data_IF_373939760812
#
_entry.id   IF_373939760812
#
_cell.length_a   1.000
_cell.length_b   1.000
_cell.length_c   1.000
_cell.angle_alpha   90.00
_cell.angle_beta   90.00
_cell.angle_gamma   90.00
#
_symmetry.space_group_name_H-M   'P 1'
#
loop_
_entity.id
_entity.type
_entity.pdbx_description
1 polymer ?
#
# COMPACT_ATOMS: atom_id res chain seq x y z
N UNK A 1 26.08 52.27 -49.09
CA UNK A 1 26.45 50.60 -49.85
C UNK A 1 27.43 50.36 -48.20
N UNK A 2 27.65 49.19 -48.01
CA UNK A 2 28.31 49.25 -46.39
C UNK A 2 28.04 49.17 -45.32
N UNK A 3 27.05 48.35 -44.53
CA UNK A 3 27.36 47.79 -43.54
C UNK A 3 26.23 46.07 -42.95
N UNK A 4 26.99 45.34 -43.71
CA UNK A 4 26.49 44.07 -43.53
C UNK A 4 27.68 42.80 -43.08
N UNK A 5 28.12 43.23 -42.23
CA UNK A 5 29.03 42.29 -41.57
C UNK A 5 28.86 41.70 -40.07
N UNK A 6 28.16 41.40 -39.62
CA UNK A 6 27.75 41.07 -38.03
C UNK A 6 26.63 39.60 -37.75
N UNK A 7 27.04 38.99 -39.12
CA UNK A 7 25.84 37.68 -39.29
C UNK A 7 26.76 36.19 -39.46
N UNK A 8 27.95 35.81 -38.82
CA UNK A 8 27.99 34.63 -38.50
C UNK A 8 29.43 33.95 -38.22
N UNK A 9 29.88 33.79 -37.13
CA UNK A 9 30.47 32.38 -36.62
C UNK A 9 30.07 31.90 -35.04
N UNK A 10 29.27 31.55 -35.08
CA UNK A 10 28.73 30.31 -33.83
C UNK A 10 29.44 29.12 -33.70
N UNK A 11 31.22 29.37 -33.22
CA UNK A 11 32.20 28.94 -32.90
C UNK A 11 31.75 27.34 -32.75
N UNK A 12 32.14 26.68 -34.04
CA UNK A 12 32.11 24.83 -33.94
C UNK A 12 32.40 24.68 -32.47
N UNK A 13 31.76 23.70 -31.77
CA UNK A 13 32.25 23.24 -30.24
C UNK A 13 33.17 21.79 -31.29
N UNK A 14 34.25 21.82 -30.67
CA UNK A 14 35.37 21.06 -30.79
C UNK A 14 34.91 19.52 -30.09
N UNK A 15 34.73 17.89 -30.84
CA UNK A 15 34.07 16.88 -29.95
C UNK A 15 34.85 16.57 -29.58
N UNK A 16 36.48 17.40 -28.86
CA UNK A 16 36.54 17.03 -27.49
C UNK A 16 35.93 17.78 -26.30
N UNK A 17 35.57 19.03 -26.23
CA UNK A 17 34.73 19.11 -25.10
C UNK A 17 33.52 19.02 -25.03
N UNK A 18 32.73 18.46 -26.35
CA UNK A 18 31.87 17.17 -25.70
C UNK A 18 31.89 16.23 -25.26
N UNK A 19 32.81 15.69 -25.31
CA UNK A 19 33.22 14.66 -24.73
C UNK A 19 33.40 15.06 -22.88
N UNK A 20 34.02 16.51 -23.04
CA UNK A 20 34.46 16.74 -21.27
C UNK A 20 33.28 16.79 -20.27
N UNK A 21 32.16 17.50 -21.59
CA UNK A 21 31.20 17.88 -20.84
C UNK A 21 30.23 16.36 -20.47
N UNK A 22 30.34 15.55 -21.40
CA UNK A 22 29.73 14.93 -21.11
C UNK A 22 29.82 13.79 -20.21
N UNK A 23 31.36 13.69 -19.88
CA UNK A 23 32.51 13.06 -19.18
C UNK A 23 31.42 13.67 -17.32
N UNK A 24 32.21 15.16 -17.90
CA UNK A 24 31.85 15.90 -15.99
C UNK A 24 30.16 15.58 -15.42
N UNK A 25 29.22 15.89 -17.00
CA UNK A 25 27.82 15.19 -16.19
C UNK A 25 27.44 13.89 -15.54
N UNK A 26 27.80 12.79 -16.86
CA UNK A 26 27.91 11.16 -15.63
C UNK A 26 28.93 11.49 -14.41
N UNK A 27 30.25 12.13 -14.15
CA UNK A 27 30.63 12.02 -13.06
C UNK A 27 30.19 13.04 -12.04
N UNK A 28 29.32 14.04 -12.32
CA UNK A 28 28.11 14.61 -11.06
C UNK A 28 27.25 13.71 -10.91
N UNK A 29 26.32 13.25 -11.68
CA UNK A 29 25.36 12.58 -11.23
C UNK A 29 25.46 11.00 -11.13
N UNK A 30 26.54 10.95 -11.13
CA UNK A 30 27.57 9.51 -10.06
C UNK A 30 27.62 9.84 -8.81
N UNK A 31 28.51 10.91 -8.58
CA UNK A 31 28.78 11.07 -7.61
C UNK A 31 27.31 11.53 -6.31
N UNK A 32 26.39 11.71 -7.23
CA UNK A 32 24.88 12.22 -6.07
C UNK A 32 23.71 11.64 -6.00
N UNK A 33 23.93 10.45 -7.11
CA UNK A 33 23.14 9.53 -7.83
C UNK A 33 23.52 8.36 -7.78
N UNK A 34 24.24 7.77 -7.67
CA UNK A 34 25.15 6.77 -7.84
C UNK A 34 24.98 5.99 -8.90
N UNK A 35 25.11 4.88 -9.29
CA UNK A 35 25.12 3.91 -10.90
C UNK A 35 23.75 4.31 -11.14
N UNK A 36 22.65 4.39 -10.34
CA UNK A 36 21.45 4.35 -11.39
C UNK A 36 20.83 5.81 -11.86
N UNK A 37 21.78 7.13 -11.50
CA UNK A 37 21.39 8.02 -12.22
C UNK A 37 22.06 8.55 -12.97
N UNK A 38 23.36 7.53 -13.28
CA UNK A 38 23.86 7.28 -14.79
C UNK A 38 23.24 6.47 -16.05
N UNK A 39 22.64 5.42 -15.30
CA UNK A 39 21.68 4.81 -15.82
C UNK A 39 20.56 5.32 -16.69
N UNK A 40 19.87 6.47 -16.27
CA UNK A 40 19.06 7.04 -16.77
C UNK A 40 19.58 8.32 -17.16
N UNK A 41 20.78 8.88 -16.97
CA UNK A 41 21.25 9.78 -18.00
C UNK A 41 21.82 9.46 -19.32
N UNK A 42 21.79 8.25 -19.56
CA UNK A 42 22.42 7.43 -20.45
C UNK A 42 21.15 7.21 -21.18
N UNK A 43 19.77 6.71 -20.81
CA UNK A 43 18.45 6.42 -21.64
C UNK A 43 18.12 7.44 -21.69
N UNK A 44 18.21 8.95 -21.41
CA UNK A 44 17.64 10.27 -22.18
C UNK A 44 18.98 10.36 -23.07
N UNK A 45 20.06 10.25 -23.07
CA UNK A 45 20.91 11.02 -24.09
C UNK A 45 20.89 9.70 -25.09
N UNK A 46 20.15 8.41 -25.20
CA UNK A 46 20.35 7.57 -26.11
C UNK A 46 18.75 7.74 -26.91
N UNK A 47 17.82 8.36 -26.41
CA UNK A 47 16.41 8.85 -26.67
C UNK A 47 16.64 9.97 -27.45
N UNK A 48 17.26 11.17 -27.42
CA UNK A 48 17.78 12.24 -28.05
C UNK A 48 18.17 12.14 -29.31
N UNK A 49 18.73 10.83 -29.84
CA UNK A 49 19.21 10.50 -30.69
C UNK A 49 18.76 10.16 -31.97
N UNK A 50 17.10 9.42 -31.66
CA UNK A 50 15.75 8.83 -32.72
C UNK A 50 15.01 9.84 -32.61
N UNK A 51 15.17 11.12 -33.67
CA UNK A 51 14.40 11.85 -34.03
C UNK A 51 14.50 11.80 -35.64
N UNK A 52 13.25 11.45 -36.56
CA UNK A 52 13.52 11.79 -37.97
C UNK A 52 13.64 12.75 -38.70
N UNK A 53 14.38 13.06 -39.13
CA UNK A 53 13.93 13.72 -41.15
C UNK A 53 15.71 14.14 -41.61
N UNK A 54 16.40 13.09 -42.52
CA UNK A 54 17.28 14.22 -43.60
C UNK A 54 18.92 14.18 -43.79
N UNK A 55 19.66 13.44 -43.07
CA UNK A 55 20.70 13.76 -43.25
C UNK A 55 21.10 12.24 -43.66
N UNK A 56 20.95 11.78 -44.60
CA UNK A 56 21.73 10.35 -44.51
C UNK A 56 23.34 9.93 -44.77
N UNK A 57 23.72 9.03 -44.10
CA UNK A 57 25.02 8.74 -44.67
C UNK A 57 26.04 8.41 -43.55
N UNK A 58 26.21 8.78 -42.70
CA UNK A 58 27.62 8.63 -41.94
C UNK A 58 27.75 7.56 -40.54
N UNK A 59 26.25 6.83 -39.88
CA UNK A 59 26.79 6.62 -38.49
C UNK A 59 26.56 4.93 -39.09
N UNK A 60 26.19 4.23 -39.92
CA UNK A 60 25.89 2.71 -39.89
C UNK A 60 27.23 1.82 -40.26
N UNK A 61 28.33 2.86 -40.08
CA UNK A 61 29.79 2.56 -40.59
C UNK A 61 30.22 2.05 -38.86
N UNK A 62 29.82 2.17 -37.72
CA UNK A 62 30.67 2.30 -36.08
C UNK A 62 29.96 1.48 -35.45
N UNK A 63 29.21 0.44 -36.48
CA UNK A 63 28.98 -0.34 -35.05
C UNK A 63 29.67 -1.75 -35.35
N UNK A 64 30.78 -1.86 -34.06
CA UNK A 64 31.69 -3.05 -34.48
C UNK A 64 30.82 -4.43 -33.44
N UNK A 65 29.70 -4.21 -33.24
CA UNK A 65 28.82 -5.49 -32.28
C UNK A 65 27.59 -5.86 -32.90
N UNK A 66 27.75 -5.70 -34.06
CA UNK A 66 26.07 -6.09 -35.25
C UNK A 66 25.90 -7.56 -35.05
N UNK A 67 26.67 -8.43 -34.33
CA UNK A 67 26.57 -9.86 -34.49
C UNK A 67 25.95 -10.89 -33.76
N UNK A 68 26.69 -10.39 -32.38
CA UNK A 68 25.96 -11.69 -31.01
C UNK A 68 25.87 -10.92 -29.72
N UNK A 69 25.65 -9.22 -29.97
CA UNK A 69 25.22 -9.06 -28.58
C UNK A 69 23.98 -8.68 -27.68
N UNK A 70 22.99 -9.34 -27.97
CA UNK A 70 21.46 -9.57 -27.67
C UNK A 70 21.64 -10.50 -26.30
N UNK A 71 21.89 -11.60 -26.51
CA UNK A 71 22.14 -12.80 -25.71
C UNK A 71 23.13 -12.86 -24.55
N UNK A 72 24.25 -12.64 -24.92
CA UNK A 72 25.62 -11.76 -23.98
C UNK A 72 25.33 -10.97 -23.20
N UNK A 73 24.37 -9.67 -23.63
CA UNK A 73 23.84 -8.62 -22.71
C UNK A 73 22.32 -8.49 -21.67
N UNK A 74 21.80 -9.94 -22.47
CA UNK A 74 20.65 -10.45 -21.67
C UNK A 74 21.24 -11.51 -20.55
N UNK A 75 21.79 -11.97 -20.36
CA UNK A 75 22.66 -13.00 -19.59
C UNK A 75 23.55 -11.86 -18.72
N UNK A 76 24.64 -10.91 -19.62
CA UNK A 76 24.80 -10.42 -17.94
C UNK A 76 24.13 -9.39 -17.45
N UNK A 77 23.16 -9.29 -17.85
CA UNK A 77 21.92 -8.44 -17.11
C UNK A 77 21.41 -9.00 -16.54
N UNK A 78 20.92 -10.20 -16.51
CA UNK A 78 19.99 -11.49 -15.27
C UNK A 78 21.32 -11.90 -14.38
N UNK A 79 22.47 -11.77 -15.07
CA UNK A 79 23.75 -12.12 -14.02
C UNK A 79 24.13 -11.09 -12.88
N UNK A 80 23.96 -9.63 -13.18
CA UNK A 80 23.98 -8.38 -12.42
C UNK A 80 22.93 -8.29 -11.60
N UNK A 81 21.81 -9.03 -12.16
CA UNK A 81 20.17 -7.97 -10.70
C UNK A 81 20.32 -9.53 -10.00
N UNK A 82 20.86 -10.70 -10.21
CA UNK A 82 20.90 -11.56 -9.06
C UNK A 82 22.11 -11.07 -8.63
N UNK A 83 23.16 -10.94 -8.53
CA UNK A 83 24.41 -10.23 -7.85
C UNK A 83 23.57 -8.64 -6.51
N UNK A 84 23.02 -8.56 -7.50
CA UNK A 84 22.57 -6.58 -6.60
C UNK A 84 21.72 -7.08 -5.67
N UNK A 85 20.92 -7.92 -5.94
CA UNK A 85 19.80 -8.86 -5.17
C UNK A 85 20.72 -9.77 -4.10
N UNK A 86 21.17 -10.50 -4.32
CA UNK A 86 22.12 -11.18 -3.12
C UNK A 86 23.03 -10.14 -2.33
N UNK A 87 23.48 -9.06 -2.82
CA UNK A 87 24.20 -7.78 -1.97
C UNK A 87 22.79 -7.18 -0.80
N UNK A 88 21.98 -7.07 -1.82
CA UNK A 88 20.28 -6.31 -0.93
C UNK A 88 20.25 -7.36 0.18
N UNK A 89 20.11 -8.98 0.06
CA UNK A 89 19.83 -9.32 1.07
C UNK A 89 21.04 -9.77 2.20
N UNK A 90 22.07 -9.33 1.78
CA UNK A 90 22.80 -9.74 2.73
C UNK A 90 23.13 -8.00 3.39
N UNK A 91 23.20 -7.23 3.09
CA UNK A 91 22.60 -5.61 3.82
C UNK A 91 21.55 -5.75 4.75
N UNK A 92 20.96 -6.51 4.34
CA UNK A 92 19.25 -6.53 4.76
C UNK A 92 19.67 -7.76 6.28
N UNK A 93 20.15 -8.66 6.21
CA UNK A 93 20.62 -9.63 7.19
C UNK A 93 21.92 -8.98 8.13
N UNK A 94 22.55 -8.15 7.18
CA UNK A 94 23.29 -7.50 8.43
C UNK A 94 23.05 -6.39 9.43
N UNK A 95 22.31 -5.32 8.80
CA UNK A 95 20.95 -4.45 9.69
C UNK A 95 20.74 -5.37 10.51
N UNK A 96 19.86 -6.41 9.98
CA UNK A 96 19.31 -7.16 11.18
C UNK A 96 20.07 -7.55 12.26
N UNK A 97 20.85 -8.16 12.33
CA UNK A 97 21.98 -8.73 13.04
C UNK A 97 22.74 -7.65 14.17
N UNK A 98 22.76 -6.88 13.58
CA UNK A 98 23.38 -5.32 14.16
C UNK A 98 22.10 -5.01 15.42
N UNK A 99 20.72 -4.12 14.87
CA UNK A 99 19.83 -3.85 15.76
C UNK A 99 19.50 -5.10 16.68
N UNK A 100 19.74 -6.68 16.55
CA UNK A 100 19.57 -8.04 17.10
C UNK A 100 20.74 -7.44 17.99
N UNK A 101 21.99 -7.11 17.80
CA UNK A 101 23.21 -7.14 18.79
C UNK A 101 22.81 -5.82 19.72
N UNK A 102 22.21 -4.86 18.96
CA UNK A 102 21.70 -3.17 20.31
C UNK A 102 21.15 -3.84 20.51
N UNK A 103 19.70 -4.14 20.82
CA UNK A 103 18.39 -4.78 21.58
C UNK A 103 19.39 -5.89 22.74
N UNK A 104 19.67 -6.59 22.31
CA UNK A 104 20.84 -7.40 23.37
C UNK A 104 21.34 -6.82 24.25
N UNK A 105 22.19 -5.90 23.79
CA UNK A 105 23.17 -4.52 24.45
C UNK A 105 22.52 -4.01 25.33
N UNK A 106 21.23 -3.63 24.90
CA UNK A 106 20.43 -2.58 25.47
C UNK A 106 19.81 -3.48 26.92
N UNK A 107 19.42 -4.86 26.55
CA UNK A 107 19.08 -5.77 27.76
C UNK A 107 20.07 -6.01 28.81
N UNK A 108 20.72 -6.27 28.42
CA UNK A 108 22.15 -6.18 29.44
C UNK A 108 22.83 -4.79 30.17
N UNK A 109 21.90 -3.93 29.59
CA UNK A 109 22.12 -2.75 30.53
C UNK A 109 21.38 -2.82 31.52
N UNK A 110 19.56 -3.11 31.01
CA UNK A 110 18.74 -3.40 32.35
C UNK A 110 19.21 -4.35 32.96
N UNK A 111 19.67 -5.58 32.70
CA UNK A 111 20.03 -6.31 33.66
C UNK A 111 20.88 -5.84 34.76
N UNK A 112 22.19 -5.20 34.41
CA UNK A 112 22.72 -4.64 34.77
C UNK A 112 22.43 -3.31 36.44
N UNK A 113 21.15 -2.67 35.63
CA UNK A 113 20.60 -1.87 36.55
C UNK A 113 19.50 -2.05 37.54
N UNK A 114 18.97 -3.51 37.03
CA UNK A 114 17.90 -3.97 37.94
C UNK A 114 19.30 -4.81 39.16
N UNK A 115 20.43 -5.46 38.75
CA UNK A 115 20.91 -6.18 39.81
C UNK A 115 21.91 -4.88 40.76
N UNK A 116 22.27 -3.63 40.48
CA UNK A 116 22.38 -2.24 40.83
C UNK A 116 21.10 -1.73 41.73
N UNK A 117 20.12 -1.60 41.38
CA UNK A 117 18.90 -1.62 41.85
C UNK A 117 18.42 -2.44 43.24
N UNK A 118 18.46 -3.72 42.73
CA UNK A 118 18.43 -5.17 43.87
C UNK A 118 19.30 -5.21 44.67
N UNK A 119 20.90 -4.56 44.62
CA UNK A 119 21.42 -4.43 45.66
C UNK A 119 21.58 -3.52 47.10
N UNK A 120 20.85 -1.79 45.63
CA UNK A 120 20.46 -0.81 46.54
C UNK A 120 19.35 -0.96 47.90
N UNK A 121 18.78 -1.71 46.82
CA UNK A 121 17.78 -2.40 48.03
C UNK A 121 17.54 -2.68 48.64
N UNK A 122 18.88 -2.78 49.73
CA UNK A 122 18.92 -3.67 51.10
C UNK A 122 18.16 -4.56 51.62
N UNK A 123 17.81 -5.62 51.61
CA UNK A 123 17.63 -6.97 53.11
C UNK A 123 15.78 -6.47 53.38
N UNK A 124 14.96 -6.28 53.12
CA UNK A 124 13.77 -6.79 53.05
C UNK A 124 13.64 -7.80 52.76
N UNK A 125 13.95 -8.81 53.46
CA UNK A 125 13.56 -10.48 53.25
C UNK A 125 11.69 -10.60 53.31
N UNK A 126 11.63 -10.50 52.29
CA UNK A 126 9.63 -10.84 51.89
C UNK A 126 10.02 -12.12 51.22
N UNK A 127 9.51 -13.28 52.20
CA UNK A 127 9.69 -14.69 51.62
C UNK A 127 9.01 -14.89 50.18
N UNK A 128 9.59 -15.15 49.34
CA UNK A 128 9.21 -15.45 47.60
C UNK A 128 8.29 -16.46 47.56
N UNK A 129 8.45 -16.97 48.90
CA UNK A 129 7.24 -18.57 49.17
C UNK A 129 5.63 -17.71 49.32
N UNK A 130 5.27 -16.27 48.98
CA UNK A 130 4.19 -16.11 49.30
C UNK A 130 3.29 -15.62 47.81
N UNK A 131 4.05 -15.20 46.79
CA UNK A 131 3.76 -15.28 45.43
C UNK A 131 3.39 -16.46 44.88
N UNK A 132 4.75 -17.13 45.24
CA UNK A 132 4.38 -18.49 44.18
C UNK A 132 3.31 -19.08 44.88
N UNK A 133 2.66 -19.46 46.10
CA UNK A 133 1.59 -20.01 46.63
C UNK A 133 0.02 -19.58 45.92
N UNK A 134 0.11 -18.09 45.28
CA UNK A 134 -1.15 -17.51 45.25
C UNK A 134 -1.40 -17.91 44.04
N UNK A 135 -0.05 -17.75 42.88
CA UNK A 135 -0.17 -18.01 41.70
C UNK A 135 -0.41 -19.11 40.99
N UNK A 136 -0.08 -20.19 42.14
CA UNK A 136 -0.30 -21.95 42.07
C UNK A 136 -1.67 -22.37 41.87
N UNK A 137 -2.51 -21.44 42.82
CA UNK A 137 -3.67 -21.54 43.77
C UNK A 137 -4.71 -20.99 42.65
N UNK A 138 -3.92 -19.78 41.38
CA UNK A 138 -5.14 -19.19 40.34
C UNK A 138 -5.19 -20.04 39.40
N UNK A 139 -3.77 -20.49 39.09
CA UNK A 139 -3.70 -21.53 37.85
C UNK A 139 -4.38 -22.79 37.99
N UNK A 140 -4.28 -23.46 39.54
CA UNK A 140 -5.35 -24.66 39.46
C UNK A 140 -6.99 -24.73 39.88
N UNK A 141 -7.00 -22.86 39.82
CA UNK A 141 -8.73 -23.09 39.65
C UNK A 141 -9.33 -22.48 38.06
N UNK A 142 -8.03 -21.84 37.10
CA UNK A 142 -8.37 -21.74 36.33
C UNK A 142 -7.95 -23.32 35.08
N UNK A 143 -7.23 -24.06 35.26
CA UNK A 143 -7.83 -25.73 34.94
C UNK A 143 -8.96 -26.18 35.07
N UNK A 144 -9.37 -26.01 36.66
CA UNK A 144 -10.58 -26.89 37.08
C UNK A 144 -11.76 -26.26 36.53
N UNK A 145 -11.67 -24.87 36.03
CA UNK A 145 -12.69 -24.37 35.47
C UNK A 145 -12.81 -24.36 34.09
N UNK A 146 -11.77 -24.96 33.17
CA UNK A 146 -11.28 -24.68 32.20
C UNK A 146 -12.49 -26.39 31.61
N UNK A 147 -12.18 -26.99 32.22
CA UNK A 147 -12.63 -28.06 32.71
C UNK A 147 -14.25 -28.26 32.49
N UNK A 148 -14.57 -27.49 32.61
CA UNK A 148 -16.21 -27.48 32.80
C UNK A 148 -17.03 -26.98 31.53
N UNK A 149 -16.06 -25.73 30.83
CA UNK A 149 -16.62 -25.79 29.66
C UNK A 149 -16.94 -26.32 28.93
N UNK A 150 -18.09 -25.87 27.84
CA UNK A 150 -19.22 -26.68 27.26
C UNK A 150 -18.10 -27.08 26.21
N UNK A 151 -18.19 -28.49 25.97
CA UNK A 151 -16.98 -28.84 24.68
C UNK A 151 -17.70 -29.05 23.62
N UNK A 152 -17.09 -27.91 22.60
CA UNK A 152 -17.75 -27.82 21.49
C UNK A 152 -17.75 -28.96 20.29
N UNK A 153 -18.95 -28.94 19.61
CA UNK A 153 -19.42 -30.40 18.83
C UNK A 153 -18.43 -30.17 17.57
N UNK A 154 -18.50 -31.01 16.92
CA UNK A 154 -17.24 -31.44 15.76
C UNK A 154 -17.53 -30.39 14.44
N UNK A 155 -18.70 -30.01 14.24
CA UNK A 155 -18.94 -28.82 13.57
C UNK A 155 -18.67 -27.47 13.91
N UNK A 156 -19.07 -27.15 15.21
CA UNK A 156 -18.29 -26.01 15.85
C UNK A 156 -16.78 -25.92 15.42
N UNK A 157 -16.13 -26.85 15.53
CA UNK A 157 -14.28 -27.47 15.86
C UNK A 157 -14.42 -27.05 14.41
N UNK A 158 -14.47 -27.18 13.28
CA UNK A 158 -14.54 -27.13 11.99
C UNK A 158 -15.21 -25.75 11.32
N UNK A 159 -15.70 -25.04 11.72
CA UNK A 159 -16.87 -23.27 12.19
C UNK A 159 -15.20 -22.53 12.45
N UNK A 160 -14.88 -23.04 13.70
CA UNK A 160 -14.10 -21.90 14.46
C UNK A 160 -12.77 -22.02 13.63
N UNK A 161 -12.36 -23.04 13.29
CA UNK A 161 -11.15 -23.27 12.17
C UNK A 161 -10.62 -22.76 11.40
N UNK A 162 -12.23 -21.74 10.87
CA UNK A 162 -12.07 -21.17 9.52
C UNK A 162 -12.13 -19.04 10.21
N UNK A 163 -11.86 -18.92 11.39
CA UNK A 163 -11.57 -17.66 11.64
C UNK A 163 -10.25 -17.04 11.45
N UNK A 164 -10.43 -16.36 10.66
CA UNK A 164 -9.28 -15.34 10.65
C UNK A 164 -8.88 -13.97 11.22
N UNK A 165 -8.28 -14.07 12.74
CA UNK A 165 -8.47 -13.29 13.82
C UNK A 165 -6.46 -13.26 14.34
N UNK A 166 -6.15 -11.84 14.96
CA UNK A 166 -5.04 -12.59 15.68
C UNK A 166 -4.87 -13.33 16.61
N UNK A 167 -3.92 -13.96 17.24
CA UNK A 167 -3.57 -13.92 18.54
C UNK A 167 -3.82 -13.16 19.61
N UNK A 168 -3.86 -12.25 19.77
CA UNK A 168 -4.78 -11.24 20.72
C UNK A 168 -6.35 -11.56 20.49
N UNK A 169 -7.03 -11.21 19.45
CA UNK A 169 -7.99 -10.85 19.68
C UNK A 169 -8.79 -12.37 20.06
N UNK A 170 -8.16 -13.65 19.52
CA UNK A 170 -8.60 -14.89 20.03
C UNK A 170 -8.53 -14.71 21.62
N UNK A 171 -7.19 -14.64 21.77
CA UNK A 171 -7.09 -14.33 23.84
C UNK A 171 -8.33 -13.48 24.29
N UNK A 172 -8.57 -12.07 23.50
CA UNK A 172 -9.85 -11.49 23.62
C UNK A 172 -11.31 -11.86 23.74
N UNK A 173 -11.66 -12.72 22.81
CA UNK A 173 -12.76 -13.50 22.55
C UNK A 173 -12.49 -14.71 23.70
N UNK A 174 -11.42 -15.30 24.30
CA UNK A 174 -11.38 -16.62 25.23
C UNK A 174 -11.77 -15.91 26.49
N UNK A 175 -11.09 -14.62 26.48
CA UNK A 175 -11.65 -13.66 27.98
C UNK A 175 -12.91 -13.72 28.56
N UNK A 176 -13.87 -13.43 27.17
CA UNK A 176 -14.77 -13.67 27.94
C UNK A 176 -16.01 -15.01 27.86
N UNK A 177 -15.11 -16.08 28.17
CA UNK A 177 -15.96 -17.18 28.53
C UNK A 177 -16.75 -17.10 29.68
N UNK A 178 -17.44 -18.11 30.23
CA UNK A 178 -18.66 -17.66 31.33
C UNK A 178 -17.58 -18.43 32.40
N UNK A 179 -17.97 -17.75 33.15
CA UNK A 179 -17.53 -18.44 35.14
C UNK A 179 -16.44 -17.45 35.28
N UNK A 180 -15.27 -16.96 34.19
CA UNK A 180 -14.46 -16.29 34.38
C UNK A 180 -14.38 -14.99 35.60
N UNK A 181 -13.51 -15.29 36.67
CA UNK A 181 -13.16 -13.59 37.12
C UNK A 181 -12.17 -12.96 36.72
N UNK A 182 -11.92 -12.10 37.10
CA UNK A 182 -11.12 -10.85 36.59
C UNK A 182 -9.85 -11.23 36.57
N UNK A 183 -8.77 -11.27 37.53
CA UNK A 183 -7.23 -12.43 37.66
C UNK A 183 -7.67 -13.72 36.75
N UNK A 184 -8.87 -14.63 36.04
CA UNK A 184 -8.72 -15.65 35.15
C UNK A 184 -8.53 -14.76 33.88
N UNK A 185 -9.15 -14.07 33.70
CA UNK A 185 -9.46 -13.22 32.35
C UNK A 185 -7.83 -12.83 31.95
N UNK A 186 -6.75 -12.24 32.91
CA UNK A 186 -5.70 -11.46 32.83
C UNK A 186 -4.40 -12.39 32.36
N UNK A 187 -4.69 -13.53 33.40
CA UNK A 187 -3.97 -14.64 33.25
C UNK A 187 -4.06 -15.67 31.56
N UNK A 188 -5.76 -15.75 31.30
CA UNK A 188 -5.65 -16.12 29.67
C UNK A 188 -5.21 -15.08 28.56
N UNK A 189 -5.13 -13.78 28.82
CA UNK A 189 -4.55 -12.71 27.79
C UNK A 189 -3.03 -12.81 28.08
N UNK A 190 -2.77 -13.04 29.22
CA UNK A 190 -0.88 -12.99 28.71
C UNK A 190 -0.55 -14.42 27.96
N UNK A 191 -1.63 -15.39 28.82
CA UNK A 191 -0.57 -16.96 28.63
C UNK A 191 -1.69 -17.73 27.25
N UNK A 192 -2.42 -17.28 26.68
CA UNK A 192 -3.35 -17.28 25.46
C UNK A 192 -2.04 -18.11 24.49
N UNK A 193 -1.49 -18.00 23.72
CA UNK A 193 -0.36 -18.68 23.08
C UNK A 193 -0.28 -19.93 23.27
N UNK A 194 0.28 -20.07 25.10
CA UNK A 194 0.80 -21.74 25.49
C UNK A 194 -0.47 -22.14 25.71
N UNK A 195 -1.17 -22.36 25.68
CA UNK A 195 -2.52 -22.91 25.49
C UNK A 195 -2.47 -24.27 24.26
N UNK A 196 -3.19 -25.16 24.77
CA UNK A 196 -3.37 -26.58 23.95
C UNK A 196 -4.34 -26.20 22.95
N UNK A 197 -4.51 -26.45 21.99
CA UNK A 197 -5.68 -25.92 20.35
C UNK A 197 -7.18 -26.19 21.27
N UNK A 198 -7.05 -27.32 21.60
CA UNK A 198 -8.48 -27.75 22.77
C UNK A 198 -8.69 -27.05 23.69
N UNK A 199 -8.19 -26.68 24.11
CA UNK A 199 -8.31 -25.70 25.40
C UNK A 199 -8.72 -24.32 24.90
N UNK A 200 -7.96 -23.81 23.42
CA UNK A 200 -8.71 -22.84 23.14
C UNK A 200 -9.99 -22.88 21.98
N UNK A 201 -10.19 -23.60 21.48
CA UNK A 201 -11.41 -23.89 20.71
C UNK A 201 -12.42 -23.90 21.60
N UNK A 202 -12.10 -24.38 23.14
CA UNK A 202 -13.22 -24.68 24.32
C UNK A 202 -13.39 -22.84 24.61
N UNK A 203 -12.37 -22.38 24.80
CA UNK A 203 -12.10 -21.11 25.19
C UNK A 203 -13.10 -19.95 24.26
N UNK A 204 -12.73 -20.32 22.60
CA UNK A 204 -13.00 -19.48 21.80
C UNK A 204 -14.77 -19.61 21.99
N UNK A 205 -15.22 -20.69 22.08
CA UNK A 205 -16.62 -21.29 21.85
C UNK A 205 -17.15 -20.74 23.24
N UNK A 206 -16.60 -20.67 24.24
CA UNK A 206 -17.64 -20.34 25.41
C UNK A 206 -17.77 -18.72 25.59
N UNK A 207 -16.65 -18.33 25.24
CA UNK A 207 -16.71 -16.53 24.30
C UNK A 207 -17.32 -16.20 23.61
N UNK A 208 -17.72 -16.74 22.42
CA UNK A 208 -18.64 -16.63 21.40
C UNK A 208 -20.14 -16.57 22.11
N UNK A 209 -20.67 -18.18 23.17
CA UNK A 209 -21.75 -18.18 23.68
C UNK A 209 -22.23 -17.42 24.33
N UNK A 210 -20.99 -16.71 25.05
CA UNK A 210 -21.32 -15.55 26.18
C UNK A 210 -21.25 -14.14 25.18
N UNK A 211 -20.91 -14.42 24.48
CA UNK A 211 -21.40 -13.14 23.50
C UNK A 211 -22.69 -12.77 22.82
N UNK A 212 -23.31 -14.14 23.54
CA UNK A 212 -24.42 -14.23 22.15
C UNK A 212 -24.73 -15.01 20.54
N UNK A 213 -23.64 -15.17 20.50
CA UNK A 213 -23.17 -15.84 19.10
C UNK A 213 -23.39 -17.70 19.18
N UNK A 214 -24.34 -17.43 20.25
CA UNK A 214 -24.53 -19.16 20.87
C UNK A 214 -25.24 -20.49 19.84
N UNK A 215 -25.90 -19.53 18.53
CA UNK A 215 -25.87 -20.60 17.88
C UNK A 215 -25.46 -21.18 16.54
N UNK A 216 -25.24 -22.15 15.95
CA UNK A 216 -24.43 -22.80 15.14
C UNK A 216 -24.81 -21.56 13.63
N UNK A 217 -25.79 -21.15 13.62
CA UNK A 217 -25.99 -20.45 12.59
C UNK A 217 -25.56 -18.85 12.91
N UNK A 218 -25.53 -18.27 14.02
CA UNK A 218 -24.98 -17.32 13.95
C UNK A 218 -23.13 -17.23 13.98
N UNK A 219 -22.77 -18.28 14.31
CA UNK A 219 -21.46 -18.46 14.46
C UNK A 219 -20.91 -18.61 13.42
N UNK A 220 -21.52 -19.50 12.28
CA UNK A 220 -21.21 -19.70 10.30
C UNK A 220 -21.69 -17.92 10.09
N UNK A 221 -22.52 -17.18 10.08
CA UNK A 221 -21.97 -15.79 10.00
C UNK A 221 -21.30 -14.73 10.14
N UNK A 222 -20.66 -14.62 11.76
CA UNK A 222 -19.60 -14.07 12.33
C UNK A 222 -18.55 -14.52 11.54
N UNK A 223 -18.74 -15.92 11.13
CA UNK A 223 -17.34 -16.39 10.55
C UNK A 223 -17.15 -15.71 9.31
N UNK A 224 -18.50 -15.93 8.12
CA UNK A 224 -18.62 -15.65 6.74
C UNK A 224 -17.90 -13.60 6.86
N UNK A 225 -18.56 -12.71 8.27
CA UNK A 225 -18.16 -11.46 8.37
C UNK A 225 -17.31 -11.14 8.56
N UNK A 226 -16.31 -12.06 9.61
CA UNK A 226 -14.73 -12.25 9.88
C UNK A 226 -13.97 -12.43 8.48
N UNK A 227 -14.21 -13.21 7.66
CA UNK A 227 -13.39 -13.66 6.25
C UNK A 227 -13.53 -12.29 5.11
N UNK A 228 -14.92 -12.06 5.03
CA UNK A 228 -15.29 -10.79 4.10
C UNK A 228 -14.46 -9.65 4.41
N UNK A 229 -14.36 -9.15 5.99
CA UNK A 229 -13.95 -8.01 6.33
C UNK A 229 -12.04 -8.49 6.82
N UNK A 230 -11.42 -9.71 6.80
CA UNK A 230 -10.25 -10.26 6.27
C UNK A 230 -9.75 -9.63 4.73
N UNK A 231 -10.59 -9.91 4.01
CA UNK A 231 -10.46 -10.23 2.52
C UNK A 231 -10.38 -8.47 2.06
N UNK A 232 -11.16 -7.75 2.69
CA UNK A 232 -11.78 -6.11 2.34
C UNK A 232 -10.91 -5.51 2.90
N UNK A 233 -9.72 -5.75 4.13
CA UNK A 233 -8.64 -4.97 4.73
C UNK A 233 -7.90 -5.27 3.75
N UNK A 234 -7.34 -6.79 3.40
CA UNK A 234 -6.23 -6.68 2.08
C UNK A 234 -6.88 -5.84 0.84
N UNK A 235 -7.83 -5.32 0.32
CA UNK A 235 -8.32 -4.72 -1.03
C UNK A 235 -8.85 -3.54 -0.40
N UNK A 236 -9.14 -2.40 0.14
CA UNK A 236 -9.80 -1.78 0.69
C UNK A 236 -11.26 -1.28 0.48
N UNK A 237 -11.68 -2.71 0.39
CA UNK A 237 -12.95 -2.60 0.38
C UNK A 237 -13.25 -2.25 -1.02
N UNK A 238 -12.45 -2.69 -1.93
CA UNK A 238 -12.39 -2.82 -3.41
C UNK A 238 -13.20 -4.28 -3.66
N UNK A 239 -14.25 -3.97 -4.39
CA UNK A 239 -14.71 -5.57 -4.79
C UNK A 239 -14.09 -6.29 -5.86
N UNK A 240 -14.07 -7.08 -6.30
CA UNK A 240 -13.70 -7.66 -7.78
C UNK A 240 -14.13 -7.38 -8.65
N UNK A 241 -15.35 -6.70 -9.16
CA UNK A 241 -15.45 -5.82 -10.60
C UNK A 241 -14.82 -4.79 -10.35
N UNK A 242 -14.77 -3.85 -9.17
CA UNK A 242 -13.81 -2.46 -9.57
C UNK A 242 -12.93 -2.76 -9.51
N UNK A 243 -12.09 -3.99 -8.67
CA UNK A 243 -10.95 -3.82 -9.42
C UNK A 243 -10.44 -4.25 -10.56
N UNK A 244 -11.15 -5.38 -11.28
CA UNK A 244 -11.47 -5.61 -12.92
C UNK A 244 -11.62 -4.37 -13.54
N UNK A 245 -12.57 -3.54 -13.13
CA UNK A 245 -12.65 -2.17 -13.82
C UNK A 245 -11.64 -1.27 -13.91
N UNK A 246 -10.87 -0.89 -12.79
CA UNK A 246 -9.02 -0.53 -12.93
C UNK A 246 -8.35 -0.85 -13.50
N UNK A 247 -8.53 -2.25 -13.39
CA UNK A 247 -7.79 -3.42 -14.38
C UNK A 247 -7.94 -2.75 -15.69
N UNK A 248 -8.97 -3.17 -16.25
CA UNK A 248 -9.93 -2.83 -17.30
C UNK A 248 -9.03 -1.27 -18.03
N UNK A 249 -9.43 -0.07 -17.07
CA UNK A 249 -8.71 0.85 -17.31
C UNK A 249 -7.19 0.72 -17.65
N UNK A 250 -6.32 0.08 -17.05
CA UNK A 250 -4.44 0.00 -16.96
C UNK A 250 -4.39 -0.37 -18.38
N UNK A 251 -5.10 -1.76 -18.80
CA UNK A 251 -4.47 -1.98 -19.87
C UNK A 251 -5.36 -1.57 -20.84
N UNK A 252 -6.44 -0.76 -20.97
CA UNK A 252 -6.81 0.53 -22.18
C UNK A 252 -5.95 1.24 -22.58
N UNK A 253 -5.62 1.93 -21.34
CA UNK A 253 -4.43 2.60 -21.61
C UNK A 253 -3.17 2.36 -21.64
N UNK A 254 -2.69 1.08 -22.06
CA UNK A 254 -1.78 0.79 -22.17
C UNK A 254 -1.71 0.77 -24.03
N UNK A 255 -2.63 0.53 -24.95
CA UNK A 255 -2.85 1.26 -26.08
C UNK A 255 -2.61 -0.44 -27.42
N UNK A 256 -2.97 -1.42 -25.87
CA UNK A 256 -3.01 -2.21 -26.96
C UNK A 256 -4.17 -3.07 -27.85
N UNK A 257 -4.00 -3.91 -28.84
CA UNK A 257 -4.70 -3.69 -30.19
C UNK A 257 -5.64 -4.59 -29.61
N UNK A 258 -7.23 -4.51 -30.16
CA UNK A 258 -8.47 -5.45 -30.08
C UNK A 258 -7.73 -6.71 -30.06
N UNK A 259 -6.72 -7.03 -31.05
CA UNK A 259 -6.64 -8.37 -31.94
C UNK A 259 -5.48 -9.21 -30.39
N UNK A 260 -4.57 -8.15 -30.47
CA UNK A 260 -3.60 -8.41 -29.20
C UNK A 260 -3.92 -8.78 -27.60
N UNK A 261 -5.08 -7.96 -27.41
CA UNK A 261 -6.70 -8.41 -26.17
C UNK A 261 -6.76 -9.98 -26.40
N UNK A 262 -7.70 -9.87 -27.16
CA UNK A 262 -8.24 -11.47 -27.80
C UNK A 262 -7.42 -12.55 -28.18
N UNK A 263 -6.33 -12.30 -28.87
CA UNK A 263 -5.43 -13.31 -29.04
C UNK A 263 -4.68 -13.61 -27.51
N UNK A 264 -4.26 -13.13 -26.70
CA UNK A 264 -4.09 -13.51 -25.38
C UNK A 264 -4.81 -13.80 -24.42
N UNK A 265 -6.12 -13.42 -24.74
CA UNK A 265 -7.54 -13.97 -23.81
C UNK A 265 -7.90 -15.61 -24.15
N UNK A 266 -7.43 -15.67 -25.67
CA UNK A 266 -7.79 -16.88 -26.33
C UNK A 266 -6.66 -17.75 -25.97
N UNK A 267 -5.51 -17.46 -25.71
CA UNK A 267 -4.21 -17.96 -25.10
C UNK A 267 -4.40 -18.60 -23.15
N UNK A 268 -5.80 -18.11 -23.10
CA UNK A 268 -5.86 -18.37 -21.53
C UNK A 268 -5.01 -17.23 -20.53
N UNK A 269 -4.55 -16.19 -21.31
CA UNK A 269 -4.29 -15.25 -19.89
C UNK A 269 -5.16 -14.10 -19.89
N UNK A 270 -6.21 -14.31 -18.27
CA UNK A 270 -7.25 -13.18 -18.12
C UNK A 270 -6.48 -12.25 -17.72
N UNK A 271 -6.10 -11.28 -18.28
CA UNK A 271 -6.19 -9.50 -18.04
C UNK A 271 -6.54 -9.10 -16.92
N UNK A 272 -8.10 -9.74 -16.63
CA UNK A 272 -8.82 -9.18 -15.72
C UNK A 272 -9.13 -9.91 -14.67
N UNK A 273 -8.50 -10.69 -14.03
CA UNK A 273 -8.45 -11.77 -12.56
C UNK A 273 -8.12 -10.81 -11.70
N UNK A 274 -8.91 -10.26 -11.00
CA UNK A 274 -8.26 -9.62 -10.15
C UNK A 274 -8.51 -9.95 -8.29
N UNK A 275 -9.05 -11.21 -8.45
CA UNK A 275 -9.25 -11.83 -7.45
C UNK A 275 -7.98 -11.95 -6.19
N UNK A 276 -6.76 -11.69 -6.66
CA UNK A 276 -5.43 -11.74 -5.98
C UNK A 276 -4.85 -10.74 -5.57
N UNK A 277 -5.00 -9.53 -6.34
CA UNK A 277 -4.96 -8.37 -6.61
C UNK A 277 -5.20 -7.58 -5.11
N UNK A 278 -3.89 -6.92 -4.42
CA UNK A 278 -4.21 -6.44 -3.28
C UNK A 278 -3.85 -4.83 -4.20
N UNK A 279 -4.41 -3.82 -3.21
CA UNK A 279 -3.63 -2.51 -3.59
C UNK A 279 -3.57 -2.05 -2.61
N UNK A 280 -2.39 -1.64 -2.27
CA UNK A 280 -1.65 -0.61 -1.33
C UNK A 280 -1.88 0.35 -1.06
N UNK A 281 -1.90 1.44 -0.22
CA UNK A 281 -1.69 2.49 0.02
C UNK A 281 -1.12 3.93 -0.73
N UNK A 282 0.45 3.17 -1.06
CA UNK A 282 1.25 3.46 -2.54
C UNK A 282 0.97 3.22 -3.88
N UNK A 283 0.30 2.38 -3.74
CA UNK A 283 -0.53 1.89 -5.31
C UNK A 283 -1.73 2.74 -5.75
N UNK A 284 -2.64 2.97 -4.69
CA UNK A 284 -3.70 3.78 -4.71
C UNK A 284 -3.28 5.01 -5.27
N UNK A 285 -2.73 5.82 -3.92
CA UNK A 285 -1.70 6.82 -5.07
C UNK A 285 -1.47 7.05 -6.14
N UNK A 286 -0.82 6.09 -6.71
CA UNK A 286 -0.01 6.09 -8.11
C UNK A 286 -0.86 6.01 -9.14
N UNK A 287 -1.92 4.69 -8.69
CA UNK A 287 -3.07 4.70 -9.55
C UNK A 287 -3.92 5.65 -9.47
N UNK A 288 -4.49 6.57 -8.98
CA UNK A 288 -5.35 8.15 -9.04
C UNK A 288 -4.18 8.90 -9.86
N UNK A 289 -3.14 9.24 -9.70
CA UNK A 289 -1.88 9.82 -10.07
C UNK A 289 -1.79 9.25 -11.80
N UNK A 290 -1.86 8.25 -12.02
CA UNK A 290 -1.53 7.57 -13.18
C UNK A 290 -3.24 8.03 -14.26
N UNK A 291 -4.12 7.86 -13.36
CA UNK A 291 -5.85 8.05 -14.49
C UNK A 291 -5.59 9.32 -13.98
N UNK A 292 -5.45 10.55 -13.17
CA UNK A 292 -5.65 11.84 -13.58
C UNK A 292 -4.77 12.29 -14.76
N UNK A 293 -3.53 12.12 -14.75
CA UNK A 293 -3.05 12.07 -15.60
C UNK A 293 -3.25 11.58 -17.28
N UNK A 294 -3.94 11.24 -17.91
CA UNK A 294 -4.48 10.30 -18.67
C UNK A 294 -5.70 11.50 -19.18
N UNK A 295 -6.16 11.95 -18.27
CA UNK A 295 -7.16 13.29 -18.35
C UNK A 295 -6.89 14.29 -19.06
N UNK A 296 -6.97 14.52 -20.42
CA UNK A 296 -6.70 16.00 -21.21
C UNK A 296 -7.58 16.55 -21.43
N UNK A 297 -7.59 17.51 -20.88
CA UNK A 297 -8.33 18.90 -21.33
C UNK A 297 -8.50 19.52 -22.67
N UNK A 298 -9.42 19.63 -23.20
CA UNK A 298 -9.64 20.15 -24.19
C UNK A 298 -9.51 21.81 -24.16
N UNK A 299 -8.99 22.01 -24.88
CA UNK A 299 -8.45 24.26 -24.93
C UNK A 299 -10.14 24.93 -24.45
N UNK A 300 -10.61 24.47 -25.18
CA UNK A 300 -12.79 24.76 -24.74
C UNK A 300 -12.35 24.85 -23.04
N UNK A 301 -12.17 23.65 -22.70
CA UNK A 301 -12.25 23.35 -21.50
C UNK A 301 -11.39 23.89 -20.51
N UNK A 302 -9.96 24.45 -20.93
CA UNK A 302 -9.11 25.15 -20.10
C UNK A 302 -9.61 26.33 -20.06
N UNK A 303 -9.95 26.95 -21.03
CA UNK A 303 -10.58 28.40 -21.07
C UNK A 303 -11.82 28.34 -20.25
N UNK A 304 -12.82 27.40 -19.94
CA UNK A 304 -13.84 27.38 -18.95
C UNK A 304 -13.29 27.27 -17.86
N UNK A 305 -12.43 26.52 -17.26
CA UNK A 305 -11.69 26.00 -15.60
C UNK A 305 -11.41 27.62 -15.49
N UNK A 306 -10.60 28.31 -16.40
CA UNK A 306 -10.03 29.50 -15.82
C UNK A 306 -11.05 30.90 -15.02
N UNK A 307 -12.60 30.72 -15.43
CA UNK A 307 -13.33 31.76 -15.83
C UNK A 307 -14.34 31.30 -14.98
N UNK A 308 -14.64 30.04 -14.80
CA UNK A 308 -15.63 29.73 -13.41
C UNK A 308 -15.83 28.90 -12.35
N UNK A 309 -16.34 29.96 -11.58
CA UNK A 309 -15.91 29.68 -9.98
C UNK A 309 -16.92 28.49 -9.58
N UNK A 310 -17.96 27.28 -10.30
CA UNK A 310 -18.48 26.64 -10.19
C UNK A 310 -18.17 25.16 -10.57
N UNK A 311 -17.09 24.68 -9.82
CA UNK A 311 -16.26 23.08 -10.29
C UNK A 311 -17.08 21.90 -10.59
N UNK A 312 -18.22 22.13 -9.50
CA UNK A 312 -19.32 21.06 -9.52
C UNK A 312 -19.86 20.83 -10.94
N UNK A 313 -19.91 21.93 -11.40
CA UNK A 313 -21.75 21.68 -12.99
C UNK A 313 -20.43 21.90 -13.95
N UNK A 314 -19.07 21.54 -14.22
CA UNK A 314 -17.82 21.58 -15.43
C UNK A 314 -18.66 20.17 -15.61
N UNK A 315 -18.14 20.04 -16.75
CA UNK A 315 -18.99 19.31 -17.81
C UNK A 315 -17.55 18.49 -18.43
N UNK A 316 -17.51 17.17 -18.52
CA UNK A 316 -16.57 16.21 -18.59
C UNK A 316 -17.25 15.65 -20.16
N UNK A 317 -16.29 15.11 -20.64
CA UNK A 317 -16.04 13.95 -21.99
C UNK A 317 -16.56 12.86 -21.62
N UNK A 318 -17.23 11.98 -22.06
CA UNK A 318 -17.85 10.49 -21.61
C UNK A 318 -16.00 9.85 -21.31
N UNK A 319 -15.49 9.60 -21.98
CA UNK A 319 -14.34 9.31 -22.13
C UNK A 319 -13.91 9.43 -20.32
N UNK A 320 -13.63 11.12 -20.34
CA UNK A 320 -12.88 11.72 -18.92
C UNK A 320 -13.92 11.09 -17.66
N UNK A 321 -15.28 11.20 -17.80
CA UNK A 321 -16.01 10.77 -17.14
C UNK A 321 -15.87 9.16 -16.60
N UNK A 322 -15.50 8.45 -17.57
CA UNK A 322 -15.14 6.84 -17.53
C UNK A 322 -14.23 6.72 -16.61
N UNK A 323 -13.09 6.99 -16.66
CA UNK A 323 -11.87 7.47 -16.40
C UNK A 323 -12.26 7.51 -15.02
N UNK A 324 -12.52 9.06 -14.68
CA UNK A 324 -12.98 9.09 -13.08
C UNK A 324 -13.77 8.66 -12.68
N UNK A 325 -14.62 7.65 -13.18
CA UNK A 325 -15.83 6.89 -12.47
C UNK A 325 -15.45 5.38 -12.23
N UNK A 326 -14.44 4.94 -13.03
CA UNK A 326 -13.62 3.92 -12.82
C UNK A 326 -12.53 4.21 -11.56
N UNK A 327 -11.51 4.95 -11.30
CA UNK A 327 -10.81 5.44 -10.53
C UNK A 327 -11.87 5.95 -9.19
N UNK A 328 -13.24 6.23 -9.06
CA UNK A 328 -13.71 7.18 -8.09
C UNK A 328 -13.63 5.92 -6.60
N UNK A 329 -13.98 4.43 -7.03
CA UNK A 329 -13.80 3.75 -5.49
C UNK A 329 -12.18 3.65 -4.99
N UNK A 330 -10.96 3.88 -5.23
CA UNK A 330 -9.81 4.32 -4.87
C UNK A 330 -9.93 5.29 -4.07
N UNK A 331 -10.55 6.23 -3.67
CA UNK A 331 -11.32 7.99 -2.88
C UNK A 331 -12.00 7.06 -2.26
N UNK A 332 -12.62 5.94 -1.91
CA UNK A 332 -13.13 5.76 -1.04
C UNK A 332 -12.30 5.94 0.53
N UNK A 333 -13.61 6.53 1.25
CA UNK A 333 -13.04 6.78 2.70
C UNK A 333 -13.50 5.53 3.57
N UNK A 334 -14.79 5.00 3.46
CA UNK A 334 -15.18 3.82 3.62
C UNK A 334 -14.21 2.60 3.89
N UNK A 335 -14.05 2.19 5.02
CA UNK A 335 -13.09 1.09 4.91
C UNK A 335 -13.73 -0.24 4.58
N UNK A 336 -15.05 -0.58 4.93
CA UNK A 336 -15.73 -1.82 4.72
C UNK A 336 -17.17 -1.75 3.73
N UNK A 337 -17.40 -2.88 2.57
CA UNK A 337 -18.33 -2.77 2.05
C UNK A 337 -20.06 -2.54 2.60
N UNK A 338 -20.94 -2.06 2.39
CA UNK A 338 -22.36 -2.59 2.42
C UNK A 338 -22.71 -3.84 2.63
N UNK A 339 -22.18 -4.81 2.40
CA UNK A 339 -22.51 -6.08 2.29
C UNK A 339 -21.87 -6.64 3.80
N UNK A 340 -20.67 -6.69 4.10
CA UNK A 340 -20.51 -6.51 5.21
C UNK A 340 -21.28 -6.15 6.73
N UNK A 341 -21.67 -4.65 5.98
CA UNK A 341 -22.28 -3.83 7.19
C UNK A 341 -23.92 -4.93 7.36
N UNK A 342 -24.63 -5.28 6.34
CA UNK A 342 -25.92 -5.91 5.92
C UNK A 342 -25.67 -7.44 6.99
N UNK A 343 -24.50 -8.01 7.01
CA UNK A 343 -23.76 -9.42 7.50
C UNK A 343 -23.76 -9.16 8.90
N UNK A 344 -22.80 -7.74 9.45
CA UNK A 344 -22.88 -6.93 10.72
C UNK A 344 -25.02 -6.85 11.15
N UNK A 345 -25.26 -6.50 10.73
CA UNK A 345 -26.82 -6.04 11.26
C UNK A 345 -27.24 -7.62 11.52
N UNK A 346 -27.24 -8.79 10.17
CA UNK A 346 -28.22 -9.92 10.21
C UNK A 346 -27.65 -10.57 11.36
N UNK A 347 -26.35 -10.55 12.05
CA UNK A 347 -26.12 -10.89 13.69
C UNK A 347 -26.90 -10.73 15.00
N UNK A 348 -27.47 -9.73 14.52
CA UNK A 348 -28.37 -8.70 15.59
C UNK A 348 -27.88 -9.10 16.88
N UNK A 349 -27.23 -8.31 17.21
CA UNK A 349 -26.13 -8.50 18.52
C UNK A 349 -26.62 -7.42 19.20
N UNK A 350 -26.86 -7.65 20.62
CA UNK A 350 -27.10 -6.65 21.63
C UNK A 350 -25.54 -5.81 21.72
N UNK A 351 -26.18 -4.39 21.78
CA UNK A 351 -25.88 -2.91 21.81
C UNK A 351 -24.10 -3.13 22.67
N UNK A 352 -24.35 -4.06 24.23
CA UNK A 352 -22.64 -4.38 24.75
C UNK A 352 -21.66 -5.66 24.08
N UNK A 353 -22.49 -6.29 23.22
CA UNK A 353 -21.45 -7.43 22.60
C UNK A 353 -20.84 -6.50 21.47
N UNK A 354 -21.97 -5.59 20.88
CA UNK A 354 -21.16 -4.87 19.51
C UNK A 354 -20.17 -4.23 20.23
N UNK A 355 -20.42 -3.15 21.08
CA UNK A 355 -19.63 -2.07 21.61
C UNK A 355 -17.84 -3.05 22.12
N UNK A 356 -17.83 -4.38 22.48
CA UNK A 356 -16.90 -5.09 23.20
C UNK A 356 -16.22 -5.20 21.67
N UNK A 357 -16.73 -5.75 20.85
CA UNK A 357 -16.54 -6.31 19.33
C UNK A 357 -15.42 -5.24 18.42
N UNK A 358 -16.36 -3.86 18.62
CA UNK A 358 -15.82 -2.89 18.18
C UNK A 358 -14.99 -2.51 18.67
N UNK A 359 -14.44 -2.11 20.43
CA UNK A 359 -13.50 -1.62 21.06
C UNK A 359 -12.03 -2.67 20.68
N UNK A 360 -12.39 -3.59 20.75
CA UNK A 360 -11.29 -4.48 20.54
C UNK A 360 -11.01 -4.97 19.68
N UNK A 361 -11.75 -3.87 18.31
CA UNK A 361 -10.67 -4.48 16.64
C UNK A 361 -11.16 -5.65 16.38
N UNK A 362 -12.29 -6.62 16.76
CA UNK A 362 -12.53 -7.34 16.41
C UNK A 362 -13.60 -7.12 14.66
N UNK A 363 -14.59 -6.58 15.08
CA UNK A 363 -15.35 -6.27 14.16
C UNK A 363 -15.18 -4.68 13.74
N UNK A 364 -15.80 -3.88 13.07
CA UNK A 364 -15.73 -2.82 12.49
C UNK A 364 -16.82 -2.07 13.44
N UNK A 365 -16.65 -0.85 13.28
CA UNK A 365 -17.70 -0.03 14.19
C UNK A 365 -18.68 0.53 13.21
N UNK A 366 -20.09 0.23 13.09
CA UNK A 366 -20.78 0.69 11.56
C UNK A 366 -21.19 2.02 11.98
N UNK A 367 -20.87 2.83 12.43
CA UNK A 367 -21.21 4.15 12.16
C UNK A 367 -20.05 5.11 11.57
N UNK A 368 -18.67 4.26 11.72
CA UNK A 368 -17.17 5.21 11.79
C UNK A 368 -17.06 4.57 10.47
N UNK A 369 -16.64 3.14 10.60
CA UNK A 369 -16.06 2.44 9.32
C UNK A 369 -16.49 1.86 8.36
N UNK A 370 -18.07 2.69 8.36
CA UNK A 370 -19.29 1.80 7.52
C UNK A 370 -19.70 3.44 7.31
N UNK A 371 -19.28 4.37 5.91
CA UNK A 371 -20.03 5.36 5.49
C UNK A 371 -20.74 5.30 4.50
N UNK A 372 -22.25 6.17 4.29
CA UNK A 372 -22.66 6.58 3.08
C UNK A 372 -21.86 6.75 1.75
N UNK A 373 -21.64 6.00 0.44
CA UNK A 373 -21.19 6.74 -0.59
C UNK A 373 -21.43 8.31 -0.80
N UNK A 374 -21.03 8.81 -0.08
CA UNK A 374 -21.14 10.23 -1.17
C UNK A 374 -20.24 10.22 -2.00
N UNK A 375 -21.04 10.44 -3.40
CA UNK A 375 -21.06 9.85 -4.37
C UNK A 375 -18.96 10.19 -4.61
N UNK A 376 -18.22 9.17 -4.47
CA UNK A 376 -17.00 8.56 -4.91
C UNK A 376 -16.40 9.56 -5.95
N UNK A 377 -17.18 9.44 -6.53
CA UNK A 377 -16.67 10.64 -8.20
C UNK A 377 -17.06 12.00 -7.88
N UNK A 378 -17.83 12.89 -7.31
CA UNK A 378 -17.62 14.20 -7.18
C UNK A 378 -16.76 14.88 -6.38
N UNK A 379 -16.27 14.50 -5.49
CA UNK A 379 -14.97 14.68 -4.60
C UNK A 379 -13.65 14.58 -5.36
N UNK A 380 -13.51 13.61 -5.93
CA UNK A 380 -12.49 13.05 -6.96
C UNK A 380 -12.04 14.42 -8.33
N UNK A 381 -13.84 14.48 -9.13
CA UNK A 381 -13.88 15.02 -9.94
C UNK A 381 -13.28 16.76 -9.44
N UNK A 382 -13.95 17.19 -8.67
CA UNK A 382 -13.44 18.62 -7.75
C UNK A 382 -11.87 18.60 -7.45
N UNK A 383 -11.19 17.70 -6.54
CA UNK A 383 -9.83 17.70 -6.53
C UNK A 383 -9.13 17.60 -7.90
N UNK A 384 -9.42 16.81 -9.20
CA UNK A 384 -9.04 16.67 -10.37
C UNK A 384 -9.08 18.41 -11.23
N UNK A 385 -9.94 18.41 -10.73
CA UNK A 385 -10.26 20.33 -11.70
C UNK A 385 -9.70 21.07 -11.02
N UNK A 386 -9.32 21.26 -9.55
CA UNK A 386 -8.68 22.40 -8.73
C UNK A 386 -7.32 21.98 -8.99
N UNK A 387 -7.00 20.83 -9.05
CA UNK A 387 -5.23 20.23 -9.45
C UNK A 387 -5.04 20.68 -11.11
N UNK A 388 -6.01 20.94 -11.86
CA UNK A 388 -6.14 21.59 -13.11
C UNK A 388 -5.38 23.06 -13.41
N UNK A 389 -6.70 23.77 -12.30
CA UNK A 389 -6.51 24.79 -12.45
C UNK A 389 -5.62 25.56 -11.96
N UNK A 390 -5.03 25.42 -10.85
CA UNK A 390 -3.79 25.50 -10.18
C UNK A 390 -2.43 25.31 -10.77
N UNK A 391 -2.18 24.21 -12.02
CA UNK A 391 -1.59 24.31 -13.07
C UNK A 391 -1.37 25.35 -14.20
N UNK A 392 -3.11 25.36 -14.67
CA UNK A 392 -3.00 26.84 -15.56
C UNK A 392 -3.05 28.00 -15.41
N UNK A 393 -3.31 28.34 -13.80
CA UNK A 393 -2.70 29.97 -13.27
C UNK A 393 -1.50 29.70 -13.36
N UNK A 394 -0.55 29.06 -12.70
CA UNK A 394 1.06 28.69 -12.46
C UNK A 394 1.62 28.96 -13.82
N UNK A 395 1.02 28.60 -15.02
CA UNK A 395 1.25 28.13 -16.05
C UNK A 395 1.58 29.57 -17.10
N UNK A 396 0.09 30.41 -16.61
CA UNK A 396 -0.51 32.17 -17.08
C UNK A 396 0.87 32.92 -16.26
N UNK A 397 0.96 32.91 -14.90
CA UNK A 397 2.22 33.53 -14.40
C UNK A 397 3.32 33.39 -14.50
N UNK A 398 3.80 32.15 -15.06
CA UNK A 398 5.04 32.13 -15.88
C UNK A 398 5.49 32.76 -17.09
N UNK A 399 4.24 32.44 -18.08
CA UNK A 399 3.75 33.45 -19.59
C UNK A 399 3.94 34.87 -19.38
N UNK A 400 3.46 35.17 -18.58
CA UNK A 400 3.59 36.92 -18.23
C UNK A 400 4.61 37.50 -17.85
N UNK A 401 5.76 36.03 -16.81
CA UNK A 401 6.93 36.95 -16.41
C UNK A 401 7.87 36.88 -17.58
N UNK A 402 7.62 35.92 -18.52
CA UNK A 402 8.38 35.62 -19.56
C UNK A 402 8.20 36.92 -20.39
N UNK A 403 6.66 37.26 -20.80
CA UNK A 403 6.36 38.41 -21.58
C UNK A 403 6.80 39.62 -21.14
N UNK A 404 6.82 39.62 -20.08
CA UNK A 404 7.33 40.85 -19.30
C UNK A 404 8.69 40.71 -19.43
N UNK A 405 9.52 39.89 -19.26
CA UNK A 405 10.74 39.59 -19.26
C UNK A 405 11.45 40.29 -20.54
N UNK A 406 10.21 39.49 -22.00
CA UNK A 406 10.59 39.75 -23.36
C UNK A 406 10.71 41.50 -23.40
N UNK A 407 9.51 41.97 -22.69
CA UNK A 407 9.50 43.82 -22.94
C UNK A 407 10.48 44.58 -22.87
N UNK A 408 10.69 43.95 -21.39
CA UNK A 408 11.46 44.59 -21.08
C UNK A 408 13.51 44.60 -21.43
N UNK A 409 13.54 43.80 -22.27
CA UNK A 409 14.78 43.59 -22.89
C UNK A 409 14.73 43.70 -24.26
N UNK A 410 13.08 44.17 -25.11
CA UNK A 410 13.70 45.05 -26.21
C UNK A 410 12.79 46.23 -26.26
N UNK A 411 12.96 46.70 -24.95
CA UNK A 411 12.61 48.16 -24.89
C UNK A 411 14.30 49.13 -24.38
N UNK A 412 15.34 47.69 -23.93
CA UNK A 412 16.57 48.40 -23.84
C UNK A 412 17.16 48.45 -25.49
#
# INVERSE_FOLDING_TARGET
MEQAAAAASQKTMTMFMLFLIIFLLEYVVYKRNGLPGLVILNVILAQNTQSPSGIGGIVDEYSVFSGYGNEIRTEQLSNLKTVIQQKEEAQHQEEYLKKQAETLKQAAEIEKKLTEARNNLGNSHIPVNTFKREEKKASQSLDTKLGKLPAPTKEEINLLSQLSLTSEQFALLASQAQYLTHQEKEEILENFPSFSQDTKVQLINSGLNNLEINAQEKKAKFIQLNQTLYQEKQSFGLSIPEKENILRLLITSLDLSTEQRTSLENMGIRFFDASNWEVSNEQKNSLLGFGCAKIKLTEEQQENLLNTDQLRNFSLTEPQKDILQSLAPLTREDKYSPESLQLLRSLNLKPTTLNFLTNEEILPNPNLDFGETKSSYLPLKTKFLEGEQKVLEQKQRQEEKKLNQQEITDKK
#
